data_IF_079245235269
#
_entry.id   IF_079245235269
#
_cell.length_a   1.000
_cell.length_b   1.000
_cell.length_c   1.000
_cell.angle_alpha   90.00
_cell.angle_beta   90.00
_cell.angle_gamma   90.00
#
_symmetry.space_group_name_H-M   'P 1'
#
loop_
_entity.id
_entity.type
_entity.pdbx_description
1 polymer ?
#
# COMPACT_ATOMS: atom_id res chain seq x y z
N UNK A 1 -4.42 -28.89 9.17
CA UNK A 1 -3.03 -27.71 9.16
C UNK A 1 -2.26 -27.41 11.03
N UNK A 2 -3.32 -27.43 12.20
CA UNK A 2 -2.97 -27.03 13.23
C UNK A 2 -2.62 -29.00 13.87
N UNK A 3 -2.87 -29.82 13.38
CA UNK A 3 -2.33 -31.57 13.73
C UNK A 3 -1.66 -31.97 12.67
N UNK A 4 -0.80 -30.78 11.81
CA UNK A 4 0.30 -31.29 11.07
C UNK A 4 0.14 -32.21 9.94
N UNK A 5 -1.13 -32.41 9.58
CA UNK A 5 -1.79 -32.75 8.19
C UNK A 5 -1.00 -32.37 6.68
N UNK A 6 -1.17 -30.80 7.34
CA UNK A 6 -1.38 -30.20 5.85
C UNK A 6 0.03 -29.31 6.53
N UNK A 7 0.83 -28.83 5.42
CA UNK A 7 1.41 -27.93 5.84
C UNK A 7 1.40 -26.41 5.32
N UNK A 8 0.41 -26.94 4.48
CA UNK A 8 0.20 -25.12 3.78
C UNK A 8 -1.47 -24.71 3.81
N UNK A 9 -1.92 -23.47 4.45
CA UNK A 9 -2.76 -22.64 4.42
C UNK A 9 -3.53 -22.12 3.92
N UNK A 10 -4.37 -21.76 3.34
CA UNK A 10 -4.52 -20.36 2.43
C UNK A 10 -6.12 -20.34 2.97
N UNK A 11 -6.69 -18.99 3.34
CA UNK A 11 -7.05 -18.39 3.84
C UNK A 11 -7.60 -16.77 3.48
N UNK A 12 -9.35 -16.87 3.26
CA UNK A 12 -9.68 -15.51 2.73
C UNK A 12 -10.31 -14.86 4.24
N UNK A 13 -10.60 -13.71 3.86
CA UNK A 13 -12.09 -13.12 4.60
C UNK A 13 -12.92 -14.32 5.24
N UNK A 14 -13.66 -14.92 4.23
CA UNK A 14 -15.00 -15.02 4.17
C UNK A 14 -14.26 -16.62 4.98
N UNK A 15 -13.23 -17.30 5.43
CA UNK A 15 -12.86 -18.45 5.90
C UNK A 15 -12.09 -18.34 7.54
N UNK A 16 -12.43 -16.76 7.58
CA UNK A 16 -11.17 -16.72 8.54
C UNK A 16 -11.77 -16.14 9.84
N UNK A 17 -13.37 -16.33 9.99
CA UNK A 17 -13.86 -16.21 11.13
C UNK A 17 -13.68 -17.16 12.33
N UNK A 18 -13.53 -17.05 13.44
CA UNK A 18 -13.27 -18.11 14.88
C UNK A 18 -12.25 -18.76 14.66
N UNK A 19 -11.41 -19.09 13.73
CA UNK A 19 -10.06 -19.92 13.70
C UNK A 19 -8.67 -19.19 13.93
N UNK A 20 -8.22 -20.17 14.84
CA UNK A 20 -6.79 -19.82 15.13
C UNK A 20 -5.53 -20.35 14.24
N UNK A 21 -4.62 -20.15 13.66
CA UNK A 21 -3.70 -20.60 12.98
C UNK A 21 -2.14 -20.42 13.35
N UNK A 22 -1.92 -19.68 14.76
CA UNK A 22 -0.73 -19.41 15.50
C UNK A 22 0.47 -20.74 15.64
N UNK A 23 1.50 -20.70 15.59
CA UNK A 23 2.29 -21.54 16.38
C UNK A 23 2.00 -22.29 18.12
N UNK A 24 1.12 -22.44 17.80
CA UNK A 24 0.36 -22.78 19.95
C UNK A 24 1.68 -23.89 19.97
N UNK A 25 1.67 -23.89 21.09
CA UNK A 25 2.39 -24.62 21.98
C UNK A 25 1.29 -25.84 22.41
N UNK A 26 0.13 -25.91 22.06
CA UNK A 26 -1.00 -26.57 22.75
C UNK A 26 -0.74 -27.99 21.17
N UNK A 27 -0.34 -27.25 19.96
CA UNK A 27 -0.86 -27.68 18.49
C UNK A 27 0.15 -28.64 18.11
N UNK A 28 0.24 -30.10 17.57
CA UNK A 28 0.64 -30.62 16.90
C UNK A 28 2.09 -30.12 15.91
N UNK A 29 1.23 -28.64 15.36
CA UNK A 29 2.25 -28.22 14.01
C UNK A 29 2.66 -27.04 14.79
N UNK A 30 3.77 -27.12 15.39
CA UNK A 30 4.62 -25.46 15.91
C UNK A 30 5.51 -24.81 15.24
N UNK A 31 5.43 -25.25 13.57
CA UNK A 31 6.21 -24.78 12.99
C UNK A 31 6.52 -22.90 13.01
N UNK A 32 7.38 -22.33 12.20
CA UNK A 32 7.01 -20.88 12.05
C UNK A 32 6.07 -21.00 10.91
N UNK A 33 5.14 -19.51 11.34
CA UNK A 33 4.25 -19.13 10.44
C UNK A 33 4.88 -18.35 9.77
N UNK A 34 5.20 -18.14 8.25
CA UNK A 34 5.50 -17.27 7.73
C UNK A 34 4.16 -17.08 6.52
N UNK A 35 4.02 -16.37 6.74
CA UNK A 35 2.04 -15.50 6.52
C UNK A 35 2.56 -14.23 5.60
N UNK A 36 1.91 -15.13 4.65
CA UNK A 36 2.32 -14.45 3.20
C UNK A 36 0.83 -13.50 2.86
N UNK A 37 0.91 -12.12 2.75
CA UNK A 37 -0.46 -11.40 2.70
C UNK A 37 -0.33 -11.02 1.16
N UNK A 38 -1.47 -11.86 0.73
CA UNK A 38 -1.44 -11.41 -0.96
C UNK A 38 -2.37 -10.39 -1.52
N UNK A 39 -3.73 -10.33 -0.61
CA UNK A 39 -5.15 -9.15 -0.51
C UNK A 39 -5.03 -8.99 0.57
N UNK A 40 -4.26 -7.93 1.24
CA UNK A 40 -4.86 -7.44 2.38
C UNK A 40 -6.13 -6.44 2.31
N UNK A 41 -6.86 -7.01 2.89
CA UNK A 41 -8.77 -6.21 2.90
C UNK A 41 -7.83 -4.64 3.03
N UNK A 42 -9.08 -3.83 2.45
CA UNK A 42 -9.63 -2.48 2.51
C UNK A 42 -9.21 -1.65 3.62
N UNK A 43 -10.18 -2.50 4.35
CA UNK A 43 -11.11 -2.18 5.27
C UNK A 43 -9.48 -2.37 6.51
N UNK A 44 -8.82 -1.53 7.57
CA UNK A 44 -7.47 -1.18 8.60
C UNK A 44 -8.30 -2.85 9.46
N UNK A 45 -9.53 -2.83 9.91
CA UNK A 45 -9.87 -3.87 10.72
C UNK A 45 -9.71 -5.33 10.39
N UNK A 46 -10.33 -5.50 8.96
CA UNK A 46 -10.37 -6.95 8.22
C UNK A 46 -8.55 -7.29 8.42
N UNK A 47 -7.87 -6.52 8.14
CA UNK A 47 -6.48 -6.80 7.79
C UNK A 47 -5.82 -6.98 9.04
N UNK A 48 -5.86 -5.86 10.33
CA UNK A 48 -5.51 -6.94 12.01
C UNK A 48 -5.72 -7.99 11.79
N UNK A 49 -7.21 -8.26 11.71
CA UNK A 49 -7.99 -9.87 12.10
C UNK A 49 -7.43 -10.54 11.32
N UNK A 50 -7.22 -10.31 9.92
CA UNK A 50 -6.47 -11.80 9.28
C UNK A 50 -4.62 -12.00 9.69
N UNK A 51 -4.35 -10.88 10.48
CA UNK A 51 -2.66 -10.48 11.24
C UNK A 51 -2.76 -11.71 12.59
N UNK A 52 -4.02 -11.43 13.28
CA UNK A 52 -4.37 -11.82 14.07
C UNK A 52 -4.68 -13.41 14.18
N UNK A 53 -4.98 -13.77 13.21
CA UNK A 53 -5.33 -15.59 12.99
C UNK A 53 -3.66 -16.04 13.33
N UNK A 54 -2.42 -15.69 12.86
CA UNK A 54 -1.21 -16.34 12.85
C UNK A 54 -0.37 -15.84 14.06
N UNK A 55 -0.83 -14.73 14.80
CA UNK A 55 0.14 -14.23 16.05
C UNK A 55 -0.89 -13.86 17.22
N UNK A 56 -1.00 -14.52 18.01
CA UNK A 56 -1.74 -14.76 19.46
C UNK A 56 -0.63 -15.11 20.21
N UNK A 57 -1.27 -14.92 21.64
CA UNK A 57 -0.59 -15.32 22.86
C UNK A 57 -0.34 -16.92 22.61
N UNK A 58 0.91 -17.54 23.89
CA UNK A 58 0.72 -19.02 23.86
C UNK A 58 1.19 -19.73 22.10
N UNK A 59 1.79 -19.40 21.43
CA UNK A 59 2.77 -19.15 20.32
C UNK A 59 3.79 -19.67 21.10
N UNK A 60 4.77 -20.41 20.25
CA UNK A 60 6.08 -21.41 20.31
C UNK A 60 7.02 -19.91 19.88
N UNK A 61 6.96 -19.37 18.91
CA UNK A 61 7.47 -18.59 18.04
C UNK A 61 6.52 -17.46 17.36
N UNK A 62 6.79 -16.25 17.58
CA UNK A 62 6.04 -15.05 16.56
C UNK A 62 6.52 -15.02 14.94
N UNK A 63 5.16 -15.12 13.80
CA UNK A 63 5.39 -15.42 13.03
C UNK A 63 6.39 -14.43 12.19
N UNK A 64 5.98 -14.68 10.75
CA UNK A 64 7.28 -14.12 9.87
C UNK A 64 6.11 -13.80 8.92
N UNK A 65 6.23 -12.19 8.31
CA UNK A 65 4.94 -11.69 7.77
C UNK A 65 5.79 -11.36 6.38
N UNK A 66 5.19 -11.65 5.46
CA UNK A 66 5.79 -11.02 4.17
C UNK A 66 4.45 -10.92 3.14
N UNK A 67 4.42 -9.54 3.18
CA UNK A 67 3.53 -8.62 2.04
C UNK A 67 4.26 -9.40 0.78
N UNK A 68 3.67 -9.01 -0.06
CA UNK A 68 3.78 -9.97 -1.47
C UNK A 68 2.84 -8.41 -2.55
N UNK A 69 3.90 -7.81 -3.38
CA UNK A 69 3.28 -7.04 -4.05
C UNK A 69 3.69 -7.80 -5.47
N UNK A 70 3.27 -6.97 -6.74
CA UNK A 70 3.75 -7.06 -7.73
C UNK A 70 4.41 -5.91 -8.44
N UNK A 71 5.08 -5.97 -9.11
CA UNK A 71 5.91 -4.36 -9.71
C UNK A 71 4.80 -3.19 -10.66
N UNK A 72 4.06 -4.11 -10.79
CA UNK A 72 2.90 -2.46 -10.29
C UNK A 72 2.70 -1.25 -9.98
N UNK A 73 3.59 -0.62 -10.38
CA UNK A 73 3.74 0.61 -9.87
C UNK A 73 2.52 1.34 -8.44
N UNK A 74 1.17 1.13 -9.03
CA UNK A 74 -0.17 1.66 -8.11
C UNK A 74 -0.10 0.91 -7.08
N UNK A 75 0.38 -0.87 -7.29
CA UNK A 75 0.41 -1.42 -5.79
C UNK A 75 1.46 -0.95 -5.22
N UNK A 76 2.30 -0.23 -4.96
CA UNK A 76 2.84 0.16 -4.05
C UNK A 76 2.21 1.75 -3.17
N UNK A 77 1.33 1.60 -3.46
CA UNK A 77 -0.13 2.46 -3.09
C UNK A 77 -0.41 1.51 -1.76
N UNK A 78 -0.74 0.33 -2.31
CA UNK A 78 -1.35 -0.75 -0.83
C UNK A 78 0.04 -1.05 -0.02
N UNK A 79 0.95 -1.33 -0.58
CA UNK A 79 2.08 -1.78 0.31
C UNK A 79 2.14 -0.36 1.75
N UNK A 80 2.06 0.88 1.18
CA UNK A 80 2.24 2.07 2.18
C UNK A 80 1.43 2.36 3.09
N UNK A 81 -0.47 1.69 2.67
CA UNK A 81 -1.17 2.03 3.56
C UNK A 81 -1.20 0.32 4.41
N UNK A 82 -0.36 -0.28 4.37
CA UNK A 82 -0.47 -1.34 4.98
C UNK A 82 1.11 -1.19 5.60
N UNK A 83 1.80 -0.40 5.32
CA UNK A 83 2.86 -0.18 6.49
C UNK A 83 2.89 -0.05 7.44
N UNK A 84 2.20 1.61 7.32
CA UNK A 84 1.70 2.12 8.52
C UNK A 84 1.06 1.21 9.86
N UNK A 85 -0.56 0.35 8.63
CA UNK A 85 -0.72 -0.26 9.64
C UNK A 85 -0.30 -1.46 10.66
N UNK A 86 1.31 -2.40 9.60
CA UNK A 86 1.90 -3.02 10.68
C UNK A 86 2.69 -2.55 11.69
N UNK A 87 2.72 -0.73 11.52
CA UNK A 87 3.96 -0.41 12.77
C UNK A 87 2.99 -0.09 13.71
N UNK A 88 1.68 0.15 13.70
CA UNK A 88 0.35 0.05 14.60
C UNK A 88 0.37 -1.09 15.82
N UNK A 89 0.68 -2.39 15.01
CA UNK A 89 0.42 -3.44 15.34
C UNK A 89 1.24 -3.93 16.82
N UNK A 90 2.68 -3.34 16.94
CA UNK A 90 3.51 -3.73 17.48
C UNK A 90 4.15 -4.91 17.13
N UNK A 91 4.52 -5.27 16.02
CA UNK A 91 4.17 -6.79 15.38
C UNK A 91 5.61 -6.68 15.22
N UNK A 92 6.30 -5.35 15.05
CA UNK A 92 7.81 -5.33 15.07
C UNK A 92 8.46 -5.01 16.46
N UNK A 93 8.91 -6.14 16.94
CA UNK A 93 9.54 -5.68 18.41
C UNK A 93 10.77 -5.32 17.98
N UNK A 94 11.08 -4.74 18.97
CA UNK A 94 12.65 -3.87 18.99
C UNK A 94 13.85 -4.20 17.75
N UNK A 95 14.20 -5.73 18.09
CA UNK A 95 15.16 -6.28 17.12
C UNK A 95 15.16 -5.99 15.72
N UNK A 96 13.71 -6.13 15.33
CA UNK A 96 13.14 -6.07 13.99
C UNK A 96 13.13 -4.65 13.54
N UNK A 97 13.49 -4.02 14.32
CA UNK A 97 13.23 -1.89 14.08
C UNK A 97 14.70 -1.62 13.11
N UNK A 98 15.44 -2.29 13.52
CA UNK A 98 16.82 -2.31 12.95
C UNK A 98 17.20 -2.70 11.75
N UNK A 99 16.35 -3.51 11.28
CA UNK A 99 16.47 -4.34 9.94
C UNK A 99 15.58 -4.45 9.04
N UNK A 100 14.45 -3.86 9.34
CA UNK A 100 13.20 -3.78 9.20
C UNK A 100 12.46 -2.02 9.29
N UNK A 101 12.75 -1.84 10.21
CA UNK A 101 12.67 0.22 10.17
C UNK A 101 13.66 1.03 9.21
N UNK A 102 14.94 0.45 8.53
CA UNK A 102 15.77 1.68 7.72
C UNK A 102 16.05 1.14 6.71
N UNK A 103 14.73 0.46 6.05
CA UNK A 103 14.69 0.09 4.36
C UNK A 103 13.34 -0.36 4.28
N UNK A 104 12.34 -0.63 4.57
CA UNK A 104 11.20 -1.10 4.25
C UNK A 104 9.87 -0.58 4.05
N UNK A 105 10.13 1.19 4.68
CA UNK A 105 9.59 2.16 4.15
C UNK A 105 10.22 3.25 3.79
N UNK A 106 10.91 3.93 2.93
CA UNK A 106 11.15 5.43 2.35
C UNK A 106 9.96 6.44 2.71
N UNK A 107 10.27 7.76 3.06
CA UNK A 107 9.60 8.74 3.58
C UNK A 107 8.78 9.04 1.79
N UNK A 108 9.48 8.73 0.83
CA UNK A 108 8.89 8.52 -0.59
C UNK A 108 7.50 7.60 -0.53
N UNK A 109 7.52 6.66 -0.06
CA UNK A 109 6.36 5.50 0.77
C UNK A 109 5.16 6.16 1.13
N UNK A 110 4.87 7.31 1.61
CA UNK A 110 4.12 7.81 2.06
C UNK A 110 3.18 8.81 1.68
N UNK A 111 2.17 8.46 0.56
CA UNK A 111 1.97 9.09 -0.44
C UNK A 111 0.51 10.09 0.05
N UNK A 112 0.35 10.29 1.30
CA UNK A 112 -0.76 11.04 1.81
C UNK A 112 -0.08 11.97 2.84
N UNK A 113 1.33 12.22 2.66
CA UNK A 113 2.34 13.72 2.95
C UNK A 113 2.21 14.85 2.41
N UNK A 114 2.48 15.54 3.00
CA UNK A 114 2.29 17.23 2.83
C UNK A 114 3.11 17.35 1.10
N UNK A 115 4.19 16.59 1.31
CA UNK A 115 5.27 16.48 0.14
C UNK A 115 4.39 15.73 -0.93
N UNK A 116 3.28 15.25 -0.52
CA UNK A 116 3.08 14.15 -1.65
C UNK A 116 1.88 14.98 -2.11
N UNK A 117 1.00 15.58 -1.55
CA UNK A 117 0.40 16.60 -1.81
C UNK A 117 0.72 17.89 -2.55
N UNK A 118 2.04 18.39 -2.21
CA UNK A 118 2.52 19.59 -3.30
C UNK A 118 3.06 19.10 -4.76
N UNK A 119 3.41 17.77 -4.35
CA UNK A 119 4.00 16.93 -6.20
C UNK A 119 2.56 16.97 -6.20
N UNK A 120 1.54 16.75 -5.97
CA UNK A 120 0.25 16.29 -7.19
C UNK A 120 0.06 17.85 -7.09
N UNK A 121 0.44 18.43 -6.80
CA UNK A 121 -0.62 19.76 -7.51
C UNK A 121 0.69 20.23 -8.57
N UNK A 122 1.59 19.99 -7.96
CA UNK A 122 3.14 20.10 -9.49
C UNK A 122 2.58 19.21 -10.85
N UNK A 123 2.26 18.08 -10.71
CA UNK A 123 1.48 17.24 -11.40
C UNK A 123 0.38 17.68 -12.71
N UNK A 124 -0.56 17.88 -11.64
CA UNK A 124 -1.27 18.66 -12.64
C UNK A 124 -1.11 19.67 -13.49
N UNK A 125 -0.65 20.80 -12.71
CA UNK A 125 -0.26 21.81 -13.52
C UNK A 125 0.96 21.82 -14.53
N UNK A 126 1.54 20.55 -14.27
CA UNK A 126 2.53 19.85 -15.08
C UNK A 126 1.60 19.21 -16.93
N UNK A 127 0.22 18.35 -16.01
CA UNK A 127 -0.60 18.05 -17.33
C UNK A 127 -1.46 18.92 -17.98
N UNK A 128 -1.79 20.35 -17.20
CA UNK A 128 -2.64 21.11 -17.95
C UNK A 128 -1.42 22.21 -18.95
N UNK A 129 -0.08 22.02 -18.76
CA UNK A 129 0.86 22.60 -19.66
C UNK A 129 1.47 21.43 -20.71
N UNK A 130 0.78 20.60 -20.80
CA UNK A 130 0.99 19.63 -21.73
C UNK A 130 2.78 19.56 -21.76
N UNK A 131 3.16 19.00 -20.43
CA UNK A 131 4.74 18.72 -20.10
C UNK A 131 4.58 17.58 -19.16
N UNK A 132 3.59 16.36 -19.42
CA UNK A 132 3.65 15.05 -18.75
C UNK A 132 3.69 14.16 -20.16
N UNK A 133 5.15 13.82 -20.91
CA UNK A 133 4.84 12.89 -21.81
C UNK A 133 4.72 11.27 -21.55
N UNK A 134 3.65 11.22 -22.64
CA UNK A 134 2.59 9.86 -22.90
C UNK A 134 1.45 10.10 -21.90
N UNK A 135 0.84 11.36 -21.74
CA UNK A 135 -0.13 11.83 -20.87
C UNK A 135 -0.88 13.07 -21.31
N UNK A 136 -1.41 13.19 -22.15
CA UNK A 136 -2.22 14.31 -22.10
C UNK A 136 -3.04 15.05 -21.64
N UNK A 137 -3.44 16.40 -20.90
CA UNK A 137 -4.87 16.99 -20.47
C UNK A 137 -5.86 15.89 -20.81
N UNK A 138 -6.44 16.16 -21.87
CA UNK A 138 -7.96 15.43 -22.30
C UNK A 138 -7.93 13.65 -21.98
N UNK A 139 -6.57 13.31 -22.29
CA UNK A 139 -6.23 11.38 -21.71
C UNK A 139 -6.70 11.26 -20.53
N UNK A 140 -5.80 12.33 -19.56
CA UNK A 140 -6.07 12.38 -18.07
C UNK A 140 -7.27 12.29 -17.98
N UNK A 141 -7.96 13.68 -18.91
CA UNK A 141 -9.32 13.60 -17.38
C UNK A 141 -10.48 12.60 -18.22
N UNK A 142 -10.11 12.12 -19.33
CA UNK A 142 -10.67 11.02 -19.84
C UNK A 142 -10.81 9.76 -19.09
N UNK A 143 -9.61 9.43 -18.89
CA UNK A 143 -9.14 8.03 -18.06
C UNK A 143 -9.54 7.93 -16.69
N UNK A 144 -9.43 9.57 -16.34
CA UNK A 144 -9.34 9.17 -14.41
C UNK A 144 -11.04 9.90 -14.40
N UNK A 145 -11.73 10.38 -15.01
CA UNK A 145 -12.89 11.11 -14.77
C UNK A 145 -12.57 12.40 -13.94
N UNK A 146 -11.39 12.85 -13.85
CA UNK A 146 -10.90 13.89 -13.36
C UNK A 146 -10.91 15.22 -13.94
N UNK A 147 -11.51 16.30 -13.38
CA UNK A 147 -11.54 17.47 -14.53
C UNK A 147 -10.70 19.16 -13.35
N UNK A 148 -9.60 19.32 -14.02
CA UNK A 148 -8.45 19.96 -13.79
C UNK A 148 -8.49 21.86 -14.31
N UNK A 149 -9.61 21.80 -15.13
CA UNK A 149 -9.69 22.86 -15.89
C UNK A 149 -12.06 23.23 -15.94
N UNK A 150 -11.36 24.40 -15.47
CA UNK A 150 -12.94 25.12 -15.73
C UNK A 150 -12.85 26.47 -17.10
N UNK A 151 -14.14 27.18 -17.14
CA UNK A 151 -14.00 28.14 -18.35
C UNK A 151 -13.01 29.17 -17.96
N UNK A 152 -12.15 29.25 -17.49
CA UNK A 152 -11.48 30.48 -16.81
C UNK A 152 -10.28 29.52 -16.55
N UNK A 153 -9.64 28.73 -16.61
CA UNK A 153 -8.47 28.22 -16.38
C UNK A 153 -7.92 26.79 -15.71
N UNK A 154 -7.43 26.41 -14.64
CA UNK A 154 -6.92 25.50 -13.84
C UNK A 154 -8.02 25.94 -12.50
N UNK A 155 -8.80 24.94 -12.07
CA UNK A 155 -9.78 24.88 -10.96
C UNK A 155 -8.61 25.73 -9.71
N UNK A 156 -9.70 26.12 -8.49
CA UNK A 156 -9.05 26.83 -7.50
C UNK A 156 -9.21 25.45 -6.37
N UNK A 157 -9.99 24.65 -6.41
CA UNK A 157 -10.09 23.35 -5.69
C UNK A 157 -9.72 22.41 -6.60
N UNK A 158 -8.44 21.83 -6.59
CA UNK A 158 -7.93 20.25 -7.45
C UNK A 158 -8.37 19.25 -6.47
N UNK A 159 -8.59 17.92 -7.48
CA UNK A 159 -9.14 16.83 -6.54
C UNK A 159 -8.07 16.31 -5.67
N UNK A 160 -8.43 15.98 -4.64
CA UNK A 160 -7.27 15.57 -3.35
C UNK A 160 -6.58 14.51 -3.91
N UNK A 161 -5.19 14.28 -2.91
CA UNK A 161 -4.39 12.93 -3.11
C UNK A 161 -5.51 11.34 -3.20
N UNK A 162 -6.26 11.44 -1.81
CA UNK A 162 -6.97 10.46 -2.22
C UNK A 162 -7.72 10.05 -3.23
N UNK A 163 -8.80 11.22 -3.58
CA UNK A 163 -9.37 10.94 -5.03
C UNK A 163 -8.36 10.69 -6.53
N UNK A 164 -7.26 11.20 -6.44
CA UNK A 164 -6.31 10.92 -7.52
C UNK A 164 -5.99 9.32 -7.50
N UNK A 165 -5.35 8.94 -5.93
CA UNK A 165 -4.99 7.94 -5.83
C UNK A 165 -5.73 6.96 -6.40
N UNK A 166 -7.20 7.14 -5.89
CA UNK A 166 -8.34 5.99 -6.09
C UNK A 166 -8.40 5.63 -7.37
N UNK A 167 -8.36 7.09 -8.37
CA UNK A 167 -8.54 6.83 -9.60
C UNK A 167 -7.58 6.52 -10.78
N UNK A 168 -6.15 6.31 -10.20
CA UNK A 168 -5.08 6.10 -10.62
C UNK A 168 -5.60 4.31 -10.56
N UNK A 169 -5.71 3.67 -9.59
CA UNK A 169 -5.93 2.77 -9.56
C UNK A 169 -7.12 1.44 -10.73
N UNK A 170 -8.02 2.68 -11.80
CA UNK A 170 -8.38 2.12 -12.20
C UNK A 170 -8.21 1.99 -13.60
N UNK A 171 -7.03 3.08 -14.53
CA UNK A 171 -6.35 2.95 -15.31
C UNK A 171 -4.82 1.78 -16.07
N UNK A 172 -4.85 1.62 -17.43
CA UNK A 172 -4.01 0.49 -17.50
C UNK A 172 -2.72 1.13 -16.91
N UNK A 173 -2.24 0.16 -17.07
CA UNK A 173 -0.74 -0.67 -16.51
C UNK A 173 0.13 0.78 -16.56
N UNK A 174 0.42 0.89 -18.30
CA UNK A 174 0.87 1.63 -19.25
C UNK A 174 0.55 2.80 -18.14
N UNK A 175 -0.73 3.31 -18.45
CA UNK A 175 -0.93 4.92 -18.12
C UNK A 175 -0.35 5.09 -16.81
N UNK A 176 -0.93 4.45 -15.67
CA UNK A 176 0.00 4.31 -14.43
C UNK A 176 1.30 4.40 -14.77
N UNK A 177 2.07 3.55 -15.01
CA UNK A 177 3.20 3.78 -15.50
C UNK A 177 3.68 5.41 -15.86
N UNK A 178 3.23 5.94 -16.60
CA UNK A 178 3.72 7.39 -17.04
C UNK A 178 3.02 8.58 -15.91
N UNK A 179 1.92 8.47 -15.64
CA UNK A 179 1.36 9.05 -14.12
C UNK A 179 1.82 9.40 -13.00
N UNK A 180 2.37 7.67 -12.66
CA UNK A 180 3.29 7.60 -11.55
C UNK A 180 4.67 8.00 -11.29
N UNK A 181 5.08 7.56 -12.23
CA UNK A 181 6.51 8.11 -12.86
C UNK A 181 6.53 9.48 -12.41
N UNK A 182 5.99 10.31 -12.95
CA UNK A 182 5.83 11.54 -13.00
C UNK A 182 5.85 12.04 -11.95
N UNK A 183 4.93 11.44 -12.06
CA UNK A 183 4.44 11.94 -9.65
C UNK A 183 5.96 11.55 -8.73
N UNK A 184 6.30 10.34 -8.94
CA UNK A 184 7.43 10.52 -7.81
C UNK A 184 8.52 10.69 -8.02
N UNK A 185 9.06 11.50 -9.39
CA UNK A 185 9.84 12.23 -9.69
C UNK A 185 9.93 13.57 -8.64
N UNK A 186 8.46 14.18 -8.86
CA UNK A 186 8.34 15.24 -8.05
C UNK A 186 7.99 14.94 -6.56
N UNK A 187 7.66 14.06 -6.19
CA UNK A 187 7.93 13.62 -4.59
C UNK A 187 9.04 14.05 -4.10
N UNK A 188 10.24 12.81 -5.27
CA UNK A 188 11.25 12.41 -4.67
C UNK A 188 12.12 13.83 -4.22
N UNK A 189 12.03 14.92 -5.57
CA UNK A 189 12.20 16.09 -5.71
C UNK A 189 12.00 17.48 -4.29
N UNK A 190 10.53 16.82 -3.89
CA UNK A 190 10.11 17.65 -2.37
C UNK A 190 10.52 17.02 -1.29
N UNK A 191 10.61 15.56 -1.06
CA UNK A 191 11.81 15.41 0.17
C UNK A 191 13.07 15.53 -0.01
N UNK A 192 13.84 15.52 -1.41
CA UNK A 192 15.40 15.75 -1.29
C UNK A 192 15.56 17.21 -1.24
N UNK A 193 14.71 18.46 -1.60
CA UNK A 193 14.80 19.97 -1.13
C UNK A 193 14.12 20.12 0.57
N UNK A 194 13.90 19.33 1.37
CA UNK A 194 13.33 19.58 2.43
C UNK A 194 14.09 19.43 3.51
#
# INVERSE_FOLDING_TARGET
FMDDQKRILIFSDAGGTGRSYHADLSARNQRLRVHYLLEPGWKADAAIQGLGRTNRTNQAQPPLFRPISTDVKAEKRFLSTIARRLDTLGAITRGQRQTGGQGLFRPEDNLESHYARDALRQLYLLLVRGKVEGCSLQMFEDATGLSLMDSTGIKDELPPITTFLNRLLALTIELQGVLFTAFERLLNAKIEGA
#
